data_IF_512071086566
#
_entry.id   IF_512071086566
#
_cell.length_a   1.000
_cell.length_b   1.000
_cell.length_c   1.000
_cell.angle_alpha   90.00
_cell.angle_beta   90.00
_cell.angle_gamma   90.00
#
_symmetry.space_group_name_H-M   'P 1'
#
loop_
_entity.id
_entity.type
_entity.pdbx_description
1 polymer ?
#
# COMPACT_ATOMS: atom_id res chain seq x y z
N UNK A 1 23.32 13.70 37.72
CA UNK A 1 21.57 13.64 38.02
C UNK A 1 21.67 14.83 36.70
N UNK A 2 21.33 13.83 35.95
CA UNK A 2 20.83 14.21 34.47
C UNK A 2 19.04 14.79 34.74
N UNK A 3 19.41 15.96 34.33
CA UNK A 3 18.11 16.58 34.07
C UNK A 3 17.12 15.71 33.52
N UNK A 4 16.07 15.09 34.00
CA UNK A 4 15.09 14.87 33.24
C UNK A 4 14.37 15.34 32.14
N UNK A 5 14.48 15.38 30.93
CA UNK A 5 14.29 16.13 30.26
C UNK A 5 12.52 16.14 30.11
N UNK A 6 11.88 17.45 30.57
CA UNK A 6 10.25 17.75 31.08
C UNK A 6 9.77 17.66 29.13
N UNK A 7 10.66 16.61 28.38
CA UNK A 7 10.01 16.28 27.43
C UNK A 7 8.56 15.50 26.99
N UNK A 8 7.46 16.41 26.71
CA UNK A 8 5.99 15.33 26.78
C UNK A 8 5.80 15.40 25.58
N UNK A 9 5.78 14.07 24.75
CA UNK A 9 5.49 13.84 23.46
C UNK A 9 3.95 14.19 23.24
N UNK A 10 3.21 14.09 23.62
CA UNK A 10 1.87 13.77 23.77
C UNK A 10 1.45 15.53 23.11
N UNK A 11 2.48 16.74 23.75
CA UNK A 11 2.05 17.98 24.02
C UNK A 11 2.89 18.69 22.02
N UNK A 12 3.48 17.48 21.60
CA UNK A 12 4.39 17.74 20.12
C UNK A 12 3.53 16.70 19.00
N UNK A 13 2.14 16.11 19.45
CA UNK A 13 2.10 15.68 18.24
C UNK A 13 0.55 16.22 17.90
N UNK A 14 0.79 15.77 16.13
CA UNK A 14 -0.11 16.50 15.32
C UNK A 14 -1.29 15.71 15.57
N UNK A 15 -2.23 17.10 16.07
CA UNK A 15 -3.14 16.33 16.54
C UNK A 15 -4.61 16.63 15.73
N UNK A 16 -3.92 17.68 14.85
CA UNK A 16 -4.68 18.21 13.22
C UNK A 16 -4.69 17.20 12.54
N UNK A 17 -3.99 16.03 12.78
CA UNK A 17 -4.09 14.95 11.36
C UNK A 17 -5.41 13.64 11.83
N UNK A 18 -6.14 12.97 11.02
CA UNK A 18 -6.85 12.01 11.46
C UNK A 18 -5.96 10.76 12.02
N UNK A 19 -6.71 10.49 13.43
CA UNK A 19 -5.77 10.14 14.46
C UNK A 19 -5.81 8.34 13.86
N UNK A 20 -6.44 7.98 13.01
CA UNK A 20 -6.37 6.63 12.04
C UNK A 20 -5.28 6.66 10.14
N UNK A 21 -4.94 7.88 10.50
CA UNK A 21 -3.96 8.05 9.22
C UNK A 21 -2.64 7.61 9.85
N UNK A 22 -1.90 6.88 8.67
CA UNK A 22 -0.65 6.09 8.78
C UNK A 22 0.51 7.93 8.99
N UNK A 23 0.48 8.86 8.79
CA UNK A 23 1.02 10.13 8.96
C UNK A 23 0.78 10.12 10.46
N UNK A 24 -0.42 10.37 11.40
CA UNK A 24 -0.63 10.39 12.45
C UNK A 24 0.21 9.23 13.13
N UNK A 25 0.25 8.24 12.88
CA UNK A 25 0.75 6.71 13.78
C UNK A 25 2.24 6.85 13.56
N UNK A 26 2.63 7.15 12.60
CA UNK A 26 4.20 7.25 12.36
C UNK A 26 4.50 8.53 13.18
N UNK A 27 3.92 9.66 13.11
CA UNK A 27 4.40 10.86 13.67
C UNK A 27 4.21 10.21 15.27
N UNK A 28 3.51 10.06 15.58
CA UNK A 28 3.36 9.85 16.97
C UNK A 28 4.72 8.78 17.72
N UNK A 29 4.58 7.89 16.71
CA UNK A 29 6.23 6.71 17.36
C UNK A 29 7.76 7.89 17.06
N UNK A 30 7.68 8.54 15.69
CA UNK A 30 9.10 9.94 15.52
C UNK A 30 8.88 10.83 17.55
N UNK A 31 7.78 11.20 17.76
CA UNK A 31 7.71 12.17 18.95
C UNK A 31 7.90 11.44 20.19
N UNK A 32 7.39 10.24 19.91
CA UNK A 32 7.44 9.28 21.13
C UNK A 32 9.01 9.01 21.46
N UNK A 33 9.58 8.54 20.49
CA UNK A 33 10.95 8.40 20.33
C UNK A 33 11.77 9.06 20.22
N UNK A 34 11.74 10.69 20.22
CA UNK A 34 12.39 11.60 19.68
C UNK A 34 13.97 12.21 20.44
N UNK A 35 14.31 11.16 21.59
CA UNK A 35 15.66 11.74 22.28
C UNK A 35 15.94 10.02 22.31
N UNK A 36 15.13 8.98 21.81
CA UNK A 36 15.97 7.90 21.80
C UNK A 36 16.83 7.31 20.55
N UNK A 37 17.80 7.57 20.23
CA UNK A 37 18.67 7.33 19.32
C UNK A 37 18.83 5.80 18.67
N UNK A 38 18.34 4.59 19.68
CA UNK A 38 18.57 3.28 18.80
C UNK A 38 17.64 2.32 19.49
N UNK A 39 16.84 2.55 20.26
CA UNK A 39 16.02 1.30 21.37
C UNK A 39 14.70 2.37 21.70
N UNK A 40 13.93 2.17 20.01
CA UNK A 40 12.95 2.93 20.07
C UNK A 40 11.64 2.22 21.35
N UNK A 41 10.92 2.51 21.74
CA UNK A 41 9.41 2.10 22.77
C UNK A 41 8.72 2.36 22.10
N UNK A 42 7.65 1.82 22.16
CA UNK A 42 6.00 1.83 21.91
C UNK A 42 5.64 2.51 22.45
N UNK A 43 4.82 3.50 21.89
CA UNK A 43 4.36 4.62 22.36
C UNK A 43 3.11 4.28 23.04
N UNK A 44 3.26 4.49 24.87
CA UNK A 44 2.12 4.19 25.04
C UNK A 44 0.87 4.99 24.90
N UNK A 45 -0.18 4.28 25.67
CA UNK A 45 -2.12 4.69 24.95
C UNK A 45 -2.04 4.96 23.69
N UNK A 46 -1.22 4.99 22.46
CA UNK A 46 -1.73 4.92 21.12
C UNK A 46 -2.73 3.99 20.80
N UNK A 47 -2.81 2.68 20.99
CA UNK A 47 -3.85 1.93 21.12
C UNK A 47 -5.06 2.45 21.64
N UNK A 48 -5.09 3.62 22.53
CA UNK A 48 -6.43 4.34 22.89
C UNK A 48 -6.98 5.58 22.07
N UNK A 49 -5.18 5.48 21.62
CA UNK A 49 -5.60 7.08 20.69
C UNK A 49 -6.61 6.56 19.14
N UNK A 50 -5.91 5.27 18.43
CA UNK A 50 -6.08 5.37 17.50
C UNK A 50 -7.03 3.49 17.46
N UNK A 51 -8.13 4.24 17.05
CA UNK A 51 -9.13 3.29 16.46
C UNK A 51 -8.61 1.71 15.85
N UNK A 52 -7.97 2.21 14.80
CA UNK A 52 -7.29 0.88 13.55
C UNK A 52 -6.26 0.60 14.49
N UNK A 53 -5.30 0.77 15.28
CA UNK A 53 -4.35 0.21 15.93
C UNK A 53 -4.78 -0.69 17.20
N UNK A 54 -6.06 0.02 17.96
CA UNK A 54 -6.77 -0.79 18.59
C UNK A 54 -7.42 -1.82 18.05
N UNK A 55 -7.77 -2.03 16.84
CA UNK A 55 -8.37 -3.02 16.06
C UNK A 55 -7.26 -3.97 15.70
N UNK A 56 -6.72 -3.69 15.83
CA UNK A 56 -5.26 -4.89 15.50
C UNK A 56 -5.05 -6.15 16.59
N UNK A 57 -5.95 -6.10 17.70
CA UNK A 57 -6.21 -6.80 19.17
C UNK A 57 -4.70 -6.55 19.82
N UNK A 58 -4.57 -7.47 21.04
CA UNK A 58 -3.67 -7.42 21.50
C UNK A 58 -2.21 -7.53 21.01
N UNK A 59 -1.25 -7.01 20.72
CA UNK A 59 -0.31 -7.11 19.86
C UNK A 59 1.10 -7.39 20.90
N UNK A 60 1.05 -8.78 20.52
CA UNK A 60 2.50 -9.47 21.48
C UNK A 60 3.54 -8.62 20.87
N UNK A 61 4.95 -8.86 22.19
CA UNK A 61 5.95 -8.18 22.09
C UNK A 61 6.65 -8.22 20.70
N UNK A 62 6.57 -9.48 19.73
CA UNK A 62 7.17 -9.45 18.86
C UNK A 62 6.06 -8.88 17.67
N UNK A 63 5.19 -8.75 17.71
CA UNK A 63 4.40 -7.65 16.65
C UNK A 63 4.93 -5.85 16.79
N UNK A 64 4.94 -5.61 18.24
CA UNK A 64 4.96 -4.56 18.66
C UNK A 64 6.68 -4.33 17.75
N UNK A 65 7.56 -4.95 17.97
CA UNK A 65 8.76 -4.96 17.67
C UNK A 65 8.92 -4.52 16.18
N UNK A 66 7.93 -5.50 15.39
CA UNK A 66 7.66 -5.43 14.09
C UNK A 66 7.26 -4.14 13.55
N UNK A 67 6.13 -3.61 13.91
CA UNK A 67 5.71 -2.14 14.27
C UNK A 67 7.03 -0.93 14.18
N UNK A 68 7.73 -1.20 15.74
CA UNK A 68 8.73 0.23 15.87
C UNK A 68 9.65 0.18 15.21
N UNK A 69 10.18 -1.07 14.39
CA UNK A 69 11.50 -1.33 13.20
C UNK A 69 10.62 -0.62 11.99
N UNK A 70 9.43 -0.82 11.37
CA UNK A 70 8.62 -0.36 10.29
C UNK A 70 8.59 1.27 10.71
N UNK A 71 7.81 1.58 11.94
CA UNK A 71 7.87 3.34 11.76
C UNK A 71 8.68 3.79 12.00
N UNK A 72 10.28 3.28 12.45
CA UNK A 72 11.77 3.52 12.59
C UNK A 72 12.38 3.77 11.24
N UNK A 73 11.97 2.79 10.27
CA UNK A 73 12.71 2.31 8.61
C UNK A 73 11.99 3.49 7.83
N UNK A 74 10.80 4.04 8.03
CA UNK A 74 9.76 5.42 7.71
C UNK A 74 10.95 6.54 8.14
N UNK A 75 10.88 6.82 9.08
CA UNK A 75 11.29 8.22 10.10
C UNK A 75 12.95 8.59 9.52
N UNK A 76 13.45 7.43 9.36
CA UNK A 76 15.09 7.06 8.83
C UNK A 76 15.59 7.33 7.63
N UNK A 77 14.22 7.42 6.60
CA UNK A 77 14.65 7.33 5.30
C UNK A 77 13.98 8.66 4.32
N UNK A 78 14.96 9.24 4.13
CA UNK A 78 14.86 10.80 3.14
C UNK A 78 13.76 10.28 1.77
N UNK A 79 13.67 8.95 1.75
CA UNK A 79 13.03 8.38 -0.01
C UNK A 79 11.55 7.87 0.47
N UNK A 80 11.21 7.70 1.48
CA UNK A 80 9.82 7.98 2.08
C UNK A 80 9.05 8.86 2.42
N UNK A 81 8.15 9.16 1.79
CA UNK A 81 7.20 10.40 2.57
C UNK A 81 5.67 9.80 2.53
N UNK A 82 5.05 10.11 3.59
CA UNK A 82 3.85 9.79 4.40
C UNK A 82 2.71 11.18 4.43
N UNK A 83 2.03 11.56 3.15
CA UNK A 83 0.56 12.53 3.83
C UNK A 83 -0.40 11.76 3.94
N UNK A 84 -0.99 11.69 5.08
CA UNK A 84 -2.33 11.12 5.35
C UNK A 84 -2.02 9.41 5.43
N UNK A 85 -2.57 8.41 4.64
CA UNK A 85 -2.50 7.24 3.93
C UNK A 85 -1.63 7.10 2.94
N UNK A 86 -1.39 8.36 2.22
CA UNK A 86 -0.97 8.19 0.85
C UNK A 86 0.66 7.97 1.20
N UNK A 87 1.11 6.72 0.76
CA UNK A 87 2.96 6.42 0.73
C UNK A 87 3.61 7.13 -0.69
N UNK A 88 4.49 7.80 -0.38
CA UNK A 88 5.04 8.11 -1.91
C UNK A 88 6.92 7.47 -1.20
N UNK A 89 7.19 6.55 -2.16
CA UNK A 89 8.57 6.46 -2.27
C UNK A 89 9.56 6.51 -3.30
N UNK A 90 10.76 6.66 -3.07
CA UNK A 90 11.57 7.31 -4.35
C UNK A 90 12.49 5.76 -4.08
N UNK A 91 12.57 4.99 -5.05
CA UNK A 91 13.49 3.82 -5.30
C UNK A 91 15.13 4.08 -5.69
N UNK A 92 15.62 3.62 -5.09
CA UNK A 92 17.01 3.68 -5.87
C UNK A 92 17.43 4.33 -7.12
N UNK A 93 16.77 3.83 -7.69
CA UNK A 93 17.28 3.92 -9.27
C UNK A 93 16.62 4.87 -9.83
N UNK A 94 15.66 6.07 -9.08
CA UNK A 94 14.48 7.17 -9.20
C UNK A 94 13.19 6.97 -9.96
N UNK A 95 12.75 5.54 -10.30
CA UNK A 95 11.47 5.20 -9.53
C UNK A 95 10.86 5.90 -8.69
N UNK A 96 9.64 6.54 -9.00
CA UNK A 96 8.82 7.09 -7.83
C UNK A 96 7.46 5.78 -8.12
N UNK A 97 7.22 5.48 -6.87
CA UNK A 97 6.02 4.75 -6.50
C UNK A 97 5.04 5.65 -5.65
N UNK A 98 4.02 5.56 -5.49
CA UNK A 98 2.77 5.94 -4.67
C UNK A 98 2.09 4.72 -4.35
N UNK A 99 1.28 5.18 -3.24
CA UNK A 99 -0.16 4.18 -2.86
C UNK A 99 -0.68 4.56 -1.79
N UNK A 100 -2.34 4.29 -1.49
CA UNK A 100 -2.67 4.35 -0.43
C UNK A 100 -2.37 3.03 0.76
N UNK A 101 -2.14 3.01 1.81
CA UNK A 101 -2.67 2.13 2.79
C UNK A 101 -3.51 2.45 3.84
N UNK A 102 -4.24 1.52 4.02
CA UNK A 102 -5.19 1.50 5.19
C UNK A 102 -5.29 0.33 6.57
N UNK A 103 -4.84 0.81 7.32
CA UNK A 103 -4.47 -0.28 8.38
C UNK A 103 -6.18 -0.74 8.72
N UNK A 104 -6.82 -0.49 8.63
CA UNK A 104 -8.73 -0.53 8.80
C UNK A 104 -8.47 -1.89 8.32
N UNK A 105 -8.49 -1.57 7.01
CA UNK A 105 -8.71 -2.61 6.20
C UNK A 105 -8.06 -3.62 5.61
N UNK A 106 -6.61 -3.51 6.20
CA UNK A 106 -5.76 -3.62 5.94
C UNK A 106 -5.02 -4.39 4.58
N UNK A 107 -5.29 -3.11 3.70
CA UNK A 107 -5.32 -3.04 2.09
C UNK A 107 -4.21 -1.42 1.65
N UNK A 108 -3.55 -2.20 0.86
CA UNK A 108 -3.08 -0.96 0.00
C UNK A 108 -4.02 -0.80 -1.01
N UNK A 109 -3.99 0.52 -1.70
CA UNK A 109 -4.85 0.66 -3.19
C UNK A 109 -3.87 1.63 -4.17
N UNK A 110 -4.63 1.97 -5.24
CA UNK A 110 -3.89 3.12 -5.94
C UNK A 110 -4.27 4.63 -4.91
N UNK A 111 -3.23 5.40 -4.94
CA UNK A 111 -3.57 6.71 -4.53
C UNK A 111 -4.24 7.61 -4.59
N UNK A 112 -5.36 7.58 -3.66
CA UNK A 112 -6.34 8.77 -3.65
C UNK A 112 -7.80 8.04 -3.83
N UNK A 113 -7.64 6.85 -3.70
CA UNK A 113 -8.50 5.90 -3.79
C UNK A 113 -9.20 5.49 -2.56
N UNK A 114 -8.90 5.79 -1.69
CA UNK A 114 -9.47 4.87 -0.30
C UNK A 114 -10.69 4.89 -0.13
N UNK A 115 -11.21 6.49 0.23
CA UNK A 115 -12.54 7.04 0.15
C UNK A 115 -13.75 6.52 -0.63
N UNK A 116 -13.43 6.57 -1.92
CA UNK A 116 -13.90 5.90 -2.85
C UNK A 116 -14.60 4.67 -3.12
N UNK A 117 -13.74 4.03 -2.51
CA UNK A 117 -13.71 2.43 -2.19
C UNK A 117 -14.60 1.86 -0.58
N UNK A 118 -14.55 3.10 0.34
CA UNK A 118 -15.09 2.65 1.63
C UNK A 118 -16.38 1.54 1.72
N UNK A 119 -17.05 1.71 1.46
CA UNK A 119 -18.16 0.53 1.66
C UNK A 119 -18.10 -0.73 1.17
N UNK A 120 -16.79 -0.71 -0.04
CA UNK A 120 -16.12 -1.92 -0.47
C UNK A 120 -15.66 -2.90 0.12
N UNK A 121 -14.35 -1.76 0.82
CA UNK A 121 -13.72 -2.45 1.81
C UNK A 121 -14.23 -2.69 2.82
N UNK A 122 -15.18 -2.54 3.81
CA UNK A 122 -16.07 -2.27 4.68
C UNK A 122 -16.83 -4.12 4.76
N UNK A 123 -17.46 -4.29 3.89
CA UNK A 123 -18.21 -5.15 2.97
C UNK A 123 -16.81 -6.50 2.99
N UNK A 124 -15.80 -6.11 1.92
CA UNK A 124 -14.88 -7.48 1.85
C UNK A 124 -14.55 -7.83 3.53
N UNK A 125 -14.09 -6.77 4.67
CA UNK A 125 -13.71 -7.07 5.94
C UNK A 125 -14.84 -7.70 6.53
N UNK A 126 -15.90 -7.28 6.54
CA UNK A 126 -17.20 -8.09 7.14
C UNK A 126 -17.49 -9.74 6.38
N UNK A 127 -16.85 -9.92 5.10
CA UNK A 127 -16.89 -10.88 4.64
C UNK A 127 -18.41 -10.83 3.76
N UNK A 128 -19.10 -10.13 3.71
CA UNK A 128 -20.19 -9.46 3.34
C UNK A 128 -20.29 -9.47 1.76
N UNK A 129 -20.68 -10.52 0.98
CA UNK A 129 -20.58 -10.31 -0.56
C UNK A 129 -21.98 -9.30 -1.43
N UNK A 130 -22.78 -9.57 -0.75
CA UNK A 130 -24.31 -8.60 -1.57
C UNK A 130 -24.31 -8.85 -2.53
N UNK A 131 -24.28 -10.20 -3.66
CA UNK A 131 -24.46 -10.27 -4.98
C UNK A 131 -25.96 -10.04 -5.07
N UNK A 132 -26.85 -9.84 -4.61
CA UNK A 132 -28.83 -9.69 -4.85
C UNK A 132 -28.67 -8.43 -4.68
N UNK A 133 -27.78 -6.67 -4.00
CA UNK A 133 -27.88 -5.75 -4.21
C UNK A 133 -26.64 -5.11 -5.18
N UNK A 134 -26.89 -4.66 -6.28
CA UNK A 134 -26.50 -4.34 -7.49
C UNK A 134 -24.98 -3.13 -6.96
N UNK A 135 -25.78 -2.17 -6.53
CA UNK A 135 -24.87 -1.47 -5.87
C UNK A 135 -23.71 -1.96 -5.24
N UNK A 136 -23.98 -2.75 -3.98
CA UNK A 136 -22.91 -3.31 -3.11
C UNK A 136 -22.07 -3.97 -3.86
N UNK A 137 -22.93 -5.01 -4.83
CA UNK A 137 -21.85 -6.46 -5.18
C UNK A 137 -20.91 -5.43 -6.16
N UNK A 138 -21.20 -4.08 -6.97
CA UNK A 138 -20.28 -3.41 -7.86
C UNK A 138 -19.34 -2.62 -6.78
N UNK A 139 -19.34 -1.92 -5.58
CA UNK A 139 -18.91 -1.75 -4.74
C UNK A 139 -17.95 -2.64 -4.39
N UNK A 140 -18.16 -4.06 -3.71
CA UNK A 140 -17.34 -5.24 -3.67
C UNK A 140 -16.22 -4.86 -4.51
N UNK A 141 -16.89 -5.38 -6.32
CA UNK A 141 -16.11 -5.73 -6.95
C UNK A 141 -14.66 -4.66 -7.16
N UNK A 142 -15.09 -3.50 -7.40
CA UNK A 142 -14.15 -2.01 -7.35
C UNK A 142 -13.08 -2.35 -6.41
N UNK A 143 -13.73 -2.53 -5.27
CA UNK A 143 -12.67 -2.33 -4.03
C UNK A 143 -11.73 -3.75 -4.24
N UNK A 144 -11.95 -4.75 -4.54
CA UNK A 144 -11.31 -5.78 -4.74
C UNK A 144 -10.27 -5.72 -5.71
N UNK A 145 -10.99 -5.11 -7.18
CA UNK A 145 -9.64 -4.66 -7.95
C UNK A 145 -8.93 -3.28 -8.27
N UNK A 146 -8.86 -2.83 -7.16
CA UNK A 146 -8.24 -1.64 -6.77
C UNK A 146 -7.32 -2.06 -5.90
N UNK A 147 -7.75 -3.01 -4.79
CA UNK A 147 -7.11 -3.63 -3.86
C UNK A 147 -5.65 -4.09 -4.33
N UNK A 148 -4.35 -3.52 -3.49
CA UNK A 148 -3.09 -4.39 -3.64
C UNK A 148 -2.47 -3.80 -4.92
N UNK A 149 -2.90 -2.43 -5.22
CA UNK A 149 -2.52 -1.56 -6.51
C UNK A 149 -1.27 -0.78 -5.87
N UNK A 150 -0.53 -0.34 -6.86
CA UNK A 150 0.34 0.63 -6.82
C UNK A 150 0.37 1.60 -8.10
N UNK A 151 0.78 3.11 -8.03
CA UNK A 151 1.33 3.44 -8.98
C UNK A 151 3.00 3.93 -9.58
N UNK A 152 2.94 4.22 -10.41
CA UNK A 152 4.63 4.04 -10.92
C UNK A 152 5.22 4.69 -11.51
N UNK A 153 4.59 6.89 -11.31
CA UNK A 153 5.34 7.68 -11.17
C UNK A 153 5.87 8.13 -13.09
N UNK A 154 5.64 6.87 -13.76
CA UNK A 154 5.97 6.90 -15.06
C UNK A 154 5.00 8.47 -16.03
N UNK A 155 5.47 9.24 -16.58
CA UNK A 155 4.70 10.05 -17.39
C UNK A 155 3.78 9.65 -18.16
N UNK A 156 1.74 9.19 -17.86
CA UNK A 156 1.28 9.18 -18.50
C UNK A 156 0.84 9.71 -19.77
N UNK A 157 1.26 9.04 -20.86
CA UNK A 157 0.89 8.94 -22.56
C UNK A 157 -0.29 9.01 -23.19
N UNK A 158 -1.47 8.63 -22.16
CA UNK A 158 -2.65 8.17 -22.49
C UNK A 158 -3.18 7.04 -23.21
N UNK A 159 -2.36 6.29 -23.41
CA UNK A 159 -2.31 5.12 -23.91
C UNK A 159 -2.45 3.69 -23.03
N UNK A 160 -2.54 4.20 -21.72
CA UNK A 160 -2.38 2.84 -20.72
C UNK A 160 -1.14 2.33 -20.44
N UNK A 161 -0.29 2.36 -21.65
CA UNK A 161 0.84 1.31 -21.69
C UNK A 161 2.29 2.24 -21.29
N UNK A 162 3.09 1.56 -19.79
CA UNK A 162 4.34 2.34 -19.91
C UNK A 162 5.26 1.47 -19.76
N UNK A 163 6.68 2.53 -20.43
CA UNK A 163 7.76 1.52 -20.48
C UNK A 163 8.29 1.21 -19.17
N UNK A 164 8.85 0.09 -18.66
CA UNK A 164 9.87 0.11 -18.04
C UNK A 164 11.06 0.64 -17.67
N UNK A 165 11.56 1.00 -16.48
CA UNK A 165 12.35 2.32 -16.36
C UNK A 165 14.02 1.54 -17.04
N UNK A 166 14.83 2.29 -17.50
CA UNK A 166 15.72 2.38 -17.80
C UNK A 166 16.46 1.44 -17.16
N UNK A 167 16.76 1.35 -16.09
CA UNK A 167 17.87 0.45 -15.42
C UNK A 167 17.41 -1.05 -15.64
N UNK A 168 15.79 -1.29 -15.82
CA UNK A 168 15.47 -2.56 -15.96
C UNK A 168 15.81 -3.13 -17.73
N UNK A 169 16.86 -2.64 -18.27
CA UNK A 169 17.01 -3.38 -19.71
C UNK A 169 17.10 -4.33 -20.38
N UNK A 170 17.27 -5.68 -19.34
CA UNK A 170 17.57 -6.73 -19.80
C UNK A 170 16.40 -7.57 -19.42
N UNK A 171 14.92 -6.82 -19.33
CA UNK A 171 13.16 -7.39 -18.84
C UNK A 171 13.11 -7.90 -20.53
N UNK A 172 12.52 -8.65 -21.47
CA UNK A 172 12.07 -8.91 -22.21
C UNK A 172 11.30 -8.27 -23.37
N UNK A 173 9.57 -8.33 -22.32
CA UNK A 173 8.92 -6.85 -22.62
C UNK A 173 9.61 -5.47 -21.87
N UNK A 174 9.54 -4.54 -22.81
CA UNK A 174 10.03 -3.17 -22.68
C UNK A 174 8.75 -1.88 -22.03
N UNK A 175 7.44 -2.53 -22.28
CA UNK A 175 6.17 -2.29 -21.65
C UNK A 175 5.10 -3.06 -21.12
N UNK A 176 4.76 -2.37 -20.14
CA UNK A 176 3.73 -2.89 -18.86
C UNK A 176 2.36 -2.11 -19.12
N UNK A 177 1.39 -2.93 -19.01
CA UNK A 177 0.09 -1.89 -18.55
C UNK A 177 0.23 -1.07 -17.27
N UNK A 178 -0.23 0.07 -17.00
CA UNK A 178 0.01 1.03 -16.20
C UNK A 178 -1.35 0.67 -15.10
N UNK A 179 -2.10 0.31 -15.32
CA UNK A 179 -3.58 -0.14 -15.24
C UNK A 179 -3.25 -1.49 -14.09
N UNK A 180 -2.15 -2.44 -14.27
CA UNK A 180 -2.32 -3.77 -13.66
C UNK A 180 -1.25 -3.63 -12.54
N UNK A 181 -0.88 -2.68 -12.49
CA UNK A 181 0.43 -2.99 -11.18
C UNK A 181 0.22 -3.04 -9.76
N UNK A 182 -0.27 -4.98 -9.55
CA UNK A 182 -0.34 -4.96 -8.60
C UNK A 182 0.41 -5.73 -7.96
N UNK A 183 0.86 -5.64 -6.54
CA UNK A 183 1.65 -6.02 -5.43
C UNK A 183 1.10 -6.74 -4.67
N UNK A 184 1.01 -8.56 -4.14
CA UNK A 184 0.22 -8.69 -3.26
C UNK A 184 1.03 -9.12 -1.94
N UNK A 185 0.22 -9.08 -1.00
CA UNK A 185 0.94 -9.00 0.31
C UNK A 185 1.50 -10.64 0.81
N UNK A 186 2.64 -10.50 1.36
CA UNK A 186 3.71 -11.83 1.17
C UNK A 186 4.26 -11.64 2.72
N UNK A 187 3.96 -11.32 3.70
CA UNK A 187 3.99 -11.63 5.77
C UNK A 187 2.81 -12.06 5.75
N UNK A 188 3.16 -11.98 7.03
CA UNK A 188 1.95 -12.95 7.82
C UNK A 188 1.31 -11.76 8.49
N UNK A 189 1.64 -10.53 8.94
CA UNK A 189 1.07 -9.63 8.83
C UNK A 189 0.21 -8.47 7.78
N UNK A 190 -0.26 -7.64 8.29
CA UNK A 190 -0.41 -6.54 7.25
C UNK A 190 1.09 -5.75 7.36
N UNK A 191 1.39 -5.44 8.52
CA UNK A 191 2.73 -4.57 8.57
C UNK A 191 4.30 -4.88 8.40
N UNK A 192 4.40 -6.81 8.10
CA UNK A 192 5.03 -7.01 7.63
C UNK A 192 4.87 -7.07 6.48
N UNK A 193 3.81 -7.17 5.73
CA UNK A 193 3.38 -7.50 4.28
C UNK A 193 4.29 -5.77 3.73
N UNK A 194 3.78 -4.66 4.03
CA UNK A 194 4.04 -3.31 3.66
C UNK A 194 5.18 -3.16 3.82
N UNK A 195 5.93 -3.66 4.74
CA UNK A 195 7.53 -3.32 5.29
C UNK A 195 8.00 -3.70 3.91
N UNK A 196 8.01 -5.17 3.35
CA UNK A 196 8.80 -5.85 2.80
C UNK A 196 7.97 -5.32 1.28
N UNK A 197 7.02 -4.62 1.16
CA UNK A 197 6.67 -4.08 -0.53
C UNK A 197 7.70 -2.60 -0.36
N UNK A 198 7.60 -2.33 0.57
CA UNK A 198 8.36 -1.07 0.66
C UNK A 198 10.06 -1.19 0.65
N UNK A 199 10.43 -2.08 0.90
CA UNK A 199 11.89 -2.67 0.87
C UNK A 199 11.89 -2.76 -0.72
N UNK A 200 10.85 -3.25 -1.23
CA UNK A 200 11.17 -3.78 -2.88
C UNK A 200 11.12 -2.62 -3.50
N UNK A 201 10.15 -1.34 -3.18
CA UNK A 201 10.01 -0.15 -3.94
C UNK A 201 11.49 0.56 -3.41
N UNK A 202 12.05 0.23 -2.49
CA UNK A 202 13.35 1.37 -1.89
C UNK A 202 14.62 0.21 -3.03
N UNK A 203 14.70 -0.76 -3.26
CA UNK A 203 15.56 -1.35 -4.48
C UNK A 203 15.57 -1.35 -5.56
N UNK A 204 14.47 -0.96 -6.04
CA UNK A 204 13.84 -0.64 -7.16
C UNK A 204 14.20 -1.66 -8.57
N UNK A 205 14.35 -2.95 -8.35
CA UNK A 205 14.50 -3.98 -8.89
C UNK A 205 13.70 -4.67 -8.93
N UNK A 206 13.41 -5.58 -7.75
CA UNK A 206 12.71 -6.97 -7.64
C UNK A 206 10.78 -6.50 -8.06
N UNK A 207 10.72 -4.95 -7.60
CA UNK A 207 9.61 -4.93 -8.05
C UNK A 207 9.06 -4.66 -9.34
N UNK A 208 9.73 -4.53 -10.07
CA UNK A 208 9.84 -4.34 -12.14
C UNK A 208 10.15 -6.01 -12.46
N UNK A 209 10.60 -6.45 -11.96
CA UNK A 209 10.15 -8.08 -12.15
C UNK A 209 8.94 -8.64 -12.17
N UNK A 210 8.38 -8.69 -10.73
CA UNK A 210 7.16 -8.51 -10.34
C UNK A 210 6.20 -8.47 -11.43
N UNK A 211 6.57 -7.16 -11.61
CA UNK A 211 5.60 -6.20 -12.35
C UNK A 211 5.62 -6.93 -14.05
N UNK A 212 6.84 -7.37 -14.26
CA UNK A 212 7.17 -7.97 -15.96
C UNK A 212 6.86 -9.18 -15.54
N UNK A 213 6.47 -10.10 -15.03
CA UNK A 213 6.17 -11.69 -14.73
C UNK A 213 4.28 -11.48 -15.07
N UNK A 214 3.63 -10.27 -14.17
CA UNK A 214 2.70 -10.03 -14.13
C UNK A 214 2.16 -10.18 -15.87
N UNK A 215 3.07 -8.98 -16.50
CA UNK A 215 2.58 -8.70 -17.92
C UNK A 215 2.48 -9.70 -18.74
N UNK A 216 3.76 -10.73 -18.44
CA UNK A 216 4.41 -11.53 -19.48
C UNK A 216 2.60 -13.10 -19.36
N UNK A 217 2.24 -13.03 -17.94
CA UNK A 217 1.60 -14.32 -18.23
C UNK A 217 -0.25 -13.49 -18.36
N UNK A 218 -0.34 -12.26 -18.31
CA UNK A 218 -1.55 -11.58 -18.67
C UNK A 218 -1.53 -11.36 -20.21
N UNK A 219 -0.45 -11.17 -21.02
CA UNK A 219 -0.29 -11.54 -22.37
C UNK A 219 -0.59 -13.03 -23.12
N UNK A 220 0.10 -13.72 -22.26
CA UNK A 220 -0.31 -15.05 -22.35
C UNK A 220 -2.11 -15.76 -22.30
N UNK A 221 -1.94 -14.81 -20.98
CA UNK A 221 -3.84 -15.42 -21.05
C UNK A 221 -4.45 -14.84 -22.01
N UNK A 222 -4.28 -13.16 -22.56
CA UNK A 222 -4.89 -12.61 -23.73
C UNK A 222 -5.08 -13.53 -25.00
N UNK A 223 -3.49 -14.08 -25.20
CA UNK A 223 -3.33 -14.84 -26.41
C UNK A 223 -4.44 -16.19 -26.43
N UNK A 224 -3.90 -16.89 -25.11
CA UNK A 224 -5.14 -18.08 -25.21
C UNK A 224 -5.94 -18.04 -25.22
N UNK A 225 -6.64 -16.66 -24.54
CA UNK A 225 -8.44 -16.35 -25.22
C UNK A 225 -8.61 -15.61 -26.19
N UNK A 226 -7.81 -15.40 -26.58
CA UNK A 226 -8.21 -15.04 -28.27
C UNK A 226 -8.16 -16.26 -29.01
N UNK A 227 -7.68 -17.10 -28.69
CA UNK A 227 -7.01 -18.17 -29.39
C UNK A 227 -8.94 -19.20 -29.22
N UNK A 228 -8.88 -19.05 -28.27
CA UNK A 228 -10.15 -19.73 -27.83
C UNK A 228 -11.54 -19.34 -28.27
N UNK A 229 -11.87 -17.85 -28.11
CA UNK A 229 -12.65 -16.78 -28.65
C UNK A 229 -12.21 -16.00 -29.63
N UNK A 230 -12.23 -16.40 -30.93
CA UNK A 230 -11.25 -15.19 -32.19
C UNK A 230 -12.26 -14.73 -32.53
N UNK A 231 -13.98 -14.74 -32.52
CA UNK A 231 -14.84 -14.25 -33.11
C UNK A 231 -15.49 -12.94 -32.08
N UNK A 232 -14.92 -12.62 -31.11
CA UNK A 232 -15.19 -12.00 -29.83
C UNK A 232 -15.68 -12.76 -28.29
N UNK A 233 -15.97 -12.28 -27.26
CA UNK A 233 -15.92 -12.55 -26.26
C UNK A 233 -17.53 -13.12 -25.95
N UNK A 234 -18.18 -14.18 -25.22
CA UNK A 234 -19.43 -14.25 -25.55
C UNK A 234 -20.21 -13.93 -24.14
N UNK A 235 -19.40 -12.42 -23.94
CA UNK A 235 -20.13 -11.31 -23.37
C UNK A 235 -20.01 -10.56 -24.04
N UNK A 236 -19.81 -10.25 -25.83
CA UNK A 236 -19.77 -9.40 -25.90
C UNK A 236 -21.17 -9.32 -27.05
N UNK A 237 -21.92 -9.81 -26.53
CA UNK A 237 -23.38 -9.68 -27.44
C UNK A 237 -24.07 -8.64 -26.34
N UNK A 238 -23.39 -8.40 -25.00
CA UNK A 238 -24.06 -7.03 -24.55
C UNK A 238 -23.54 -5.73 -25.10
N UNK A 239 -22.68 -5.94 -26.24
CA UNK A 239 -22.43 -4.28 -26.39
C UNK A 239 -22.92 -4.26 -27.99
N UNK A 240 -24.10 -4.91 -28.57
CA UNK A 240 -24.60 -5.17 -29.77
C UNK A 240 -25.64 -4.04 -29.95
#
# INVERSE_FOLDING_TARGET
MTEASDYNPWEHMKWELDLDSFEFIISAFEEYNRESSSDWLWPEDIEEISMSMKSEGDLTSAQKSVWINFAKSICESDSISISENTFTIIGKHGSKFTFDASLEFSRWLAPNSLSSHEIGLSNLKRGVRNKYILGDYMANLEASSASWKIETGSEYDGLGFQSFPEHMSSLELKEYEAYSTHIFPSGDTFIESISLMINQLLEDEDIWDILHQQEVDRRKFNEEYDRKWPNGRPDDWMYL
#
